data_IF_655817842231
#
_entry.id   IF_655817842231
#
_cell.length_a   1.000
_cell.length_b   1.000
_cell.length_c   1.000
_cell.angle_alpha   90.00
_cell.angle_beta   90.00
_cell.angle_gamma   90.00
#
_symmetry.space_group_name_H-M   'P 1'
#
loop_
_entity.id
_entity.type
_entity.pdbx_description
1 polymer ?
#
# COMPACT_ATOMS: atom_id res chain seq x y z
N UNK A 1 36.03 92.22 52.12
CA UNK A 1 34.84 91.26 53.02
C UNK A 1 35.42 89.36 52.27
N UNK A 2 35.55 88.67 53.14
CA UNK A 2 36.32 87.43 52.88
C UNK A 2 35.39 86.60 52.05
N UNK A 3 35.70 85.93 51.17
CA UNK A 3 34.82 84.29 50.18
C UNK A 3 35.26 83.06 51.07
N UNK A 4 33.81 83.09 52.31
CA UNK A 4 34.24 81.61 52.54
C UNK A 4 33.31 80.68 51.74
N UNK A 5 35.01 79.73 51.50
CA UNK A 5 34.82 78.33 50.72
C UNK A 5 34.22 77.21 51.57
N UNK A 6 32.66 76.93 51.42
CA UNK A 6 31.75 76.12 52.13
C UNK A 6 32.38 74.78 51.47
N UNK A 7 33.54 73.86 52.11
CA UNK A 7 33.87 72.67 51.74
C UNK A 7 32.85 71.68 52.41
N UNK A 8 32.19 70.82 51.35
CA UNK A 8 31.21 70.02 51.85
C UNK A 8 32.07 68.50 53.01
N UNK A 9 31.83 68.68 53.95
CA UNK A 9 32.68 67.68 54.48
C UNK A 9 31.58 66.22 54.47
N UNK A 10 32.41 65.24 53.62
CA UNK A 10 31.92 64.05 53.19
C UNK A 10 32.25 62.96 54.06
N UNK A 11 30.90 62.57 55.15
CA UNK A 11 30.93 62.11 56.24
C UNK A 11 30.37 60.25 56.00
N UNK A 12 32.00 59.77 56.22
CA UNK A 12 31.78 57.92 55.96
C UNK A 12 31.16 57.35 56.50
N UNK A 13 30.26 58.13 58.07
CA UNK A 13 29.58 57.10 58.78
C UNK A 13 28.09 56.42 57.70
N UNK A 14 27.57 57.60 57.39
CA UNK A 14 26.26 57.04 56.90
C UNK A 14 26.38 56.36 55.70
N UNK A 15 27.28 55.84 54.92
CA UNK A 15 27.91 55.29 53.48
C UNK A 15 27.91 53.14 54.52
N UNK A 16 28.05 53.43 55.91
CA UNK A 16 28.68 52.27 56.29
C UNK A 16 26.94 51.38 56.64
N UNK A 17 25.99 52.36 57.30
CA UNK A 17 24.93 51.58 57.93
C UNK A 17 23.57 51.44 56.59
N UNK A 18 24.03 52.02 55.57
CA UNK A 18 23.19 52.00 54.76
C UNK A 18 23.37 50.59 53.47
N UNK A 19 24.83 50.36 53.49
CA UNK A 19 25.33 49.14 52.95
C UNK A 19 25.05 47.73 53.83
N UNK A 20 24.90 48.03 55.01
CA UNK A 20 24.08 47.09 55.88
C UNK A 20 22.97 46.77 55.59
N UNK A 21 21.90 47.52 55.36
CA UNK A 21 20.41 46.69 54.97
C UNK A 21 20.36 46.34 53.12
N UNK A 22 21.30 47.02 52.57
CA UNK A 22 21.12 46.72 51.08
C UNK A 22 22.22 45.39 50.86
N UNK A 23 23.06 44.67 51.99
CA UNK A 23 23.23 43.65 51.95
C UNK A 23 22.75 42.58 51.40
N UNK A 24 21.81 42.05 52.58
CA UNK A 24 20.45 40.72 52.47
C UNK A 24 19.78 40.93 50.96
N UNK A 25 19.72 42.47 50.41
CA UNK A 25 18.66 42.69 48.98
C UNK A 25 19.42 42.06 47.92
N UNK A 26 20.77 42.20 47.61
CA UNK A 26 21.63 41.44 47.16
C UNK A 26 21.78 39.93 46.61
N UNK A 27 21.73 39.23 47.92
CA UNK A 27 21.14 38.12 47.86
C UNK A 27 20.33 37.60 47.58
N UNK A 28 19.11 38.21 47.90
CA UNK A 28 17.92 37.93 47.01
C UNK A 28 17.67 38.24 45.64
N UNK A 29 18.54 39.22 45.63
CA UNK A 29 18.12 39.09 43.87
C UNK A 29 18.93 38.36 43.15
N UNK A 30 19.74 37.42 43.60
CA UNK A 30 20.88 36.87 42.69
C UNK A 30 20.43 35.42 42.79
N UNK A 31 19.04 35.11 44.02
CA UNK A 31 18.78 34.01 43.89
C UNK A 31 17.51 33.98 43.19
N UNK A 32 16.84 35.24 42.75
CA UNK A 32 16.16 35.23 41.96
C UNK A 32 16.23 35.06 40.81
N UNK A 33 17.37 36.00 40.34
CA UNK A 33 17.67 35.25 38.78
C UNK A 33 18.81 33.56 38.35
N UNK A 34 19.15 33.10 39.81
CA UNK A 34 19.28 31.98 39.52
C UNK A 34 18.23 31.11 39.21
N UNK A 35 16.99 31.30 39.90
CA UNK A 35 15.64 30.64 39.82
C UNK A 35 15.26 31.35 38.41
N UNK A 36 15.16 32.26 37.48
CA UNK A 36 14.73 32.05 36.06
C UNK A 36 15.25 32.19 35.52
N UNK A 37 16.62 31.99 35.20
CA UNK A 37 17.81 31.11 34.58
C UNK A 37 17.53 29.74 34.65
N UNK A 38 17.26 28.83 35.85
CA UNK A 38 17.05 27.94 36.28
C UNK A 38 15.62 27.63 35.12
N UNK A 39 14.93 28.07 35.16
CA UNK A 39 13.36 28.01 34.51
C UNK A 39 13.77 27.81 32.87
N UNK A 40 14.00 29.18 32.79
CA UNK A 40 14.66 29.42 30.68
C UNK A 40 15.37 28.01 31.11
N UNK A 41 16.15 27.52 31.19
CA UNK A 41 17.20 26.39 31.14
C UNK A 41 16.38 24.95 30.76
N UNK A 42 15.09 24.44 31.58
CA UNK A 42 14.51 23.70 31.69
C UNK A 42 13.89 24.14 30.42
N UNK A 43 13.01 25.19 30.40
CA UNK A 43 11.74 25.39 29.27
C UNK A 43 12.49 24.86 27.57
N UNK A 44 14.13 25.28 27.84
CA UNK A 44 14.05 25.30 26.41
C UNK A 44 14.76 23.33 26.22
N UNK A 45 15.10 22.49 27.44
CA UNK A 45 15.17 21.72 27.21
C UNK A 45 13.98 20.59 27.01
N UNK A 46 12.41 21.08 27.40
CA UNK A 46 11.23 20.70 27.07
C UNK A 46 10.84 21.06 25.87
N UNK A 47 11.19 22.10 25.36
CA UNK A 47 11.17 22.33 24.10
C UNK A 47 11.88 21.77 23.11
N UNK A 48 13.22 21.33 23.26
CA UNK A 48 13.76 20.21 22.61
C UNK A 48 13.02 18.85 22.50
N UNK A 49 12.74 18.25 23.65
CA UNK A 49 12.26 16.99 24.02
C UNK A 49 11.32 17.19 22.80
N UNK A 50 10.24 18.03 23.14
CA UNK A 50 9.41 17.87 22.40
C UNK A 50 9.57 17.66 20.99
N UNK A 51 10.04 18.82 20.35
CA UNK A 51 10.58 18.48 18.83
C UNK A 51 11.22 17.57 18.22
N UNK A 52 12.08 16.94 19.10
CA UNK A 52 12.32 15.52 18.85
C UNK A 52 11.44 14.47 18.92
N UNK A 53 10.55 14.66 19.96
CA UNK A 53 9.31 13.07 20.40
C UNK A 53 8.70 13.34 18.89
N UNK A 54 8.14 14.94 18.30
CA UNK A 54 7.45 14.97 17.50
C UNK A 54 8.02 14.76 15.76
N UNK A 55 9.11 15.34 16.04
CA UNK A 55 9.98 14.61 14.78
C UNK A 55 10.04 12.86 14.35
N UNK A 56 10.17 12.60 15.85
CA UNK A 56 10.44 10.80 15.51
C UNK A 56 9.16 10.52 15.43
N UNK A 57 7.56 11.03 15.86
CA UNK A 57 6.73 10.53 15.58
C UNK A 57 6.37 10.92 13.96
N UNK A 58 6.66 11.50 13.46
CA UNK A 58 6.28 12.41 12.31
C UNK A 58 7.40 10.98 11.03
N UNK A 59 8.83 10.62 11.47
CA UNK A 59 8.80 9.66 10.67
C UNK A 59 8.23 8.30 11.05
N UNK A 60 7.96 7.92 12.03
CA UNK A 60 6.92 6.80 12.38
C UNK A 60 5.63 7.34 11.50
N UNK A 61 5.39 8.13 11.38
CA UNK A 61 3.81 8.24 10.67
C UNK A 61 3.90 7.87 8.90
N UNK A 62 4.69 8.35 8.72
CA UNK A 62 5.56 8.21 7.05
C UNK A 62 5.42 7.01 7.05
N UNK A 63 6.07 6.00 7.93
CA UNK A 63 6.47 4.89 7.61
C UNK A 63 5.10 3.65 7.73
N UNK A 64 4.71 4.42 8.77
CA UNK A 64 3.42 3.42 8.84
C UNK A 64 2.38 4.00 7.81
N UNK A 65 1.93 5.51 7.30
CA UNK A 65 1.13 4.90 6.18
C UNK A 65 1.79 4.75 4.98
N UNK A 66 3.03 4.49 4.52
CA UNK A 66 3.86 3.77 3.32
C UNK A 66 3.37 2.16 3.85
N UNK A 67 3.88 1.76 5.07
CA UNK A 67 2.87 0.00 4.78
C UNK A 67 1.84 0.09 4.89
N UNK A 68 0.70 0.95 5.24
CA UNK A 68 -0.61 0.86 5.27
C UNK A 68 -1.07 0.61 3.62
N UNK A 69 -0.26 1.59 3.08
CA UNK A 69 -0.66 1.77 1.45
C UNK A 69 0.10 0.39 0.82
N UNK A 70 0.76 -0.05 1.14
CA UNK A 70 1.55 -1.52 0.45
C UNK A 70 0.44 -2.61 1.53
N UNK A 71 0.02 -2.35 2.08
CA UNK A 71 -1.10 -4.00 2.82
C UNK A 71 -2.19 -3.78 2.06
N UNK A 72 -2.97 -1.94 1.91
CA UNK A 72 -3.98 -2.17 1.28
C UNK A 72 -3.99 -2.76 -0.47
N UNK A 73 -2.38 -2.47 -0.97
CA UNK A 73 -2.17 -3.18 -2.15
C UNK A 73 -2.07 -4.98 -2.29
N UNK A 74 -1.78 -5.04 -1.23
CA UNK A 74 -1.70 -6.61 -0.90
C UNK A 74 -3.31 -7.31 -1.13
N UNK A 75 -4.10 -6.96 0.04
CA UNK A 75 -5.16 -7.06 0.34
C UNK A 75 -6.03 -6.82 -1.19
N UNK A 76 -6.16 -5.78 -1.56
CA UNK A 76 -6.68 -5.92 -3.14
C UNK A 76 -6.60 -7.08 -4.45
N UNK A 77 -4.84 -7.40 -4.27
CA UNK A 77 -4.58 -8.54 -5.19
C UNK A 77 -5.02 -10.00 -4.73
N UNK A 78 -4.49 -9.98 -3.17
CA UNK A 78 -5.80 -10.81 -2.50
C UNK A 78 -6.87 -11.61 -3.05
N UNK A 79 -7.91 -10.11 -2.83
CA UNK A 79 -9.41 -10.83 -3.24
C UNK A 79 -9.64 -10.45 -5.03
N UNK A 80 -8.25 -10.84 -5.59
CA UNK A 80 -8.37 -10.72 -6.86
C UNK A 80 -8.01 -12.31 -7.45
N UNK A 81 -7.22 -12.93 -6.39
CA UNK A 81 -6.38 -14.19 -6.75
C UNK A 81 -7.47 -14.73 -6.38
N UNK A 82 -8.31 -14.80 -5.23
CA UNK A 82 -9.20 -15.89 -4.68
C UNK A 82 -10.52 -15.34 -6.01
N UNK A 83 -11.13 -14.50 -6.30
CA UNK A 83 -12.12 -14.57 -7.58
C UNK A 83 -11.76 -15.10 -8.92
N UNK A 84 -10.26 -14.75 -9.03
CA UNK A 84 -9.66 -15.59 -10.48
C UNK A 84 -9.43 -17.16 -9.91
N UNK A 85 -8.96 -17.61 -8.81
CA UNK A 85 -8.98 -19.03 -9.14
C UNK A 85 -9.96 -19.96 -8.93
N UNK A 86 -11.15 -19.10 -8.12
CA UNK A 86 -12.83 -20.00 -8.28
C UNK A 86 -13.18 -20.24 -9.73
N UNK A 87 -13.37 -18.93 -10.53
CA UNK A 87 -13.74 -18.53 -12.00
C UNK A 87 -12.54 -19.98 -12.91
N UNK A 88 -11.43 -19.78 -12.25
CA UNK A 88 -10.98 -20.92 -13.87
C UNK A 88 -11.11 -21.96 -12.81
N UNK A 89 -11.51 -22.63 -11.37
CA UNK A 89 -11.92 -24.18 -11.17
C UNK A 89 -13.07 -24.55 -12.09
N UNK A 90 -13.92 -23.34 -12.04
CA UNK A 90 -15.76 -23.54 -12.54
C UNK A 90 -15.44 -23.72 -14.06
N UNK A 91 -14.45 -22.87 -14.56
CA UNK A 91 -14.41 -23.12 -15.81
C UNK A 91 -13.92 -24.59 -16.54
N UNK A 92 -12.77 -24.84 -15.75
CA UNK A 92 -11.99 -26.46 -15.64
C UNK A 92 -13.08 -27.69 -15.52
N UNK A 93 -13.70 -27.18 -14.38
CA UNK A 93 -14.62 -28.52 -14.03
C UNK A 93 -15.64 -28.40 -15.54
N UNK A 94 -16.16 -27.34 -15.39
CA UNK A 94 -17.51 -27.23 -17.31
C UNK A 94 -16.46 -28.05 -18.15
N UNK A 95 -15.07 -27.87 -18.75
CA UNK A 95 -14.59 -28.74 -19.82
C UNK A 95 -14.61 -29.83 -19.09
N UNK A 96 -14.19 -30.52 -18.29
CA UNK A 96 -13.60 -31.72 -17.47
C UNK A 96 -15.30 -32.75 -17.58
N UNK A 97 -16.57 -31.98 -17.47
CA UNK A 97 -17.66 -32.73 -17.37
C UNK A 97 -18.42 -32.79 -18.93
N UNK A 98 -18.24 -31.72 -19.62
CA UNK A 98 -18.32 -31.87 -20.66
C UNK A 98 -17.53 -32.98 -22.05
N UNK A 99 -16.32 -33.44 -21.31
CA UNK A 99 -15.41 -33.98 -21.74
C UNK A 99 -15.93 -35.48 -21.17
N UNK A 100 -16.33 -35.57 -20.48
CA UNK A 100 -16.66 -37.31 -19.46
C UNK A 100 -17.96 -37.49 -20.22
N UNK A 101 -19.05 -36.18 -20.54
CA UNK A 101 -20.46 -36.53 -21.34
C UNK A 101 -20.50 -36.89 -22.29
N UNK A 102 -18.81 -36.38 -23.36
CA UNK A 102 -18.83 -37.09 -24.59
C UNK A 102 -18.39 -38.11 -25.10
N UNK A 103 -17.74 -38.45 -23.69
CA UNK A 103 -16.51 -39.98 -23.61
C UNK A 103 -17.60 -41.04 -23.26
N UNK A 104 -18.66 -40.93 -22.49
CA UNK A 104 -19.85 -41.49 -22.12
C UNK A 104 -20.67 -41.48 -23.13
N UNK A 105 -20.85 -41.23 -24.35
CA UNK A 105 -21.39 -40.77 -25.36
C UNK A 105 -22.95 -40.24 -25.33
N UNK A 106 -23.05 -39.61 -23.91
CA UNK A 106 -24.13 -39.04 -23.48
C UNK A 106 -24.29 -37.66 -24.57
N UNK A 107 -23.28 -36.84 -24.86
CA UNK A 107 -23.12 -35.70 -25.60
C UNK A 107 -22.08 -36.48 -26.79
N UNK A 108 -22.81 -35.34 -28.20
CA UNK A 108 -21.62 -35.53 -29.19
C UNK A 108 -21.26 -34.17 -29.76
N UNK A 109 -19.93 -34.04 -30.05
CA UNK A 109 -19.10 -33.20 -30.64
C UNK A 109 -19.57 -33.25 -32.40
N UNK A 110 -20.07 -32.24 -32.90
CA UNK A 110 -20.11 -32.56 -34.29
C UNK A 110 -19.48 -31.44 -34.95
N UNK A 111 -18.94 -31.82 -35.97
CA UNK A 111 -17.73 -30.93 -37.02
C UNK A 111 -19.01 -30.36 -38.34
N UNK A 112 -19.06 -28.92 -38.11
CA UNK A 112 -19.79 -28.32 -38.98
C UNK A 112 -19.38 -28.20 -40.53
N UNK A 113 -18.96 -29.20 -40.97
CA UNK A 113 -18.30 -29.13 -42.96
C UNK A 113 -18.88 -28.99 -43.51
N UNK A 114 -18.55 -28.07 -44.16
CA UNK A 114 -19.21 -27.30 -45.49
C UNK A 114 -18.72 -27.59 -47.01
N UNK A 115 -19.46 -29.00 -47.38
CA UNK A 115 -18.60 -29.20 -48.44
C UNK A 115 -19.10 -29.02 -49.61
N UNK A 116 -18.44 -27.73 -50.62
CA UNK A 116 -18.74 -27.54 -51.75
C UNK A 116 -19.06 -29.06 -52.79
N UNK A 117 -19.18 -28.87 -53.43
CA UNK A 117 -19.69 -30.02 -54.30
C UNK A 117 -19.49 -29.46 -56.11
N UNK A 118 -18.35 -29.89 -56.45
CA UNK A 118 -18.32 -29.56 -58.60
C UNK A 118 -19.69 -29.86 -59.29
N UNK A 119 -19.50 -29.33 -60.04
CA UNK A 119 -21.09 -29.01 -61.03
C UNK A 119 -21.06 -30.28 -61.91
N UNK A 120 -20.04 -31.12 -61.79
CA UNK A 120 -20.05 -32.08 -62.56
C UNK A 120 -20.11 -33.85 -61.91
N UNK A 121 -21.42 -34.36 -61.87
CA UNK A 121 -21.76 -35.48 -61.18
C UNK A 121 -21.49 -36.68 -62.25
N UNK A 122 -20.57 -37.85 -61.33
CA UNK A 122 -20.49 -38.75 -61.17
C UNK A 122 -20.95 -39.34 -59.83
N UNK A 123 -22.11 -39.98 -60.01
CA UNK A 123 -22.58 -40.37 -58.60
C UNK A 123 -21.92 -41.53 -58.57
N UNK A 124 -21.15 -41.55 -56.88
CA UNK A 124 -20.06 -42.59 -56.68
C UNK A 124 -20.62 -43.17 -55.14
N UNK A 125 -21.55 -43.96 -54.99
CA UNK A 125 -21.36 -44.93 -53.84
C UNK A 125 -22.42 -43.81 -52.59
N UNK A 126 -23.77 -43.87 -52.66
CA UNK A 126 -24.34 -44.17 -50.54
C UNK A 126 -23.01 -44.48 -49.47
N UNK A 127 -22.57 -43.57 -48.97
CA UNK A 127 -22.29 -43.81 -47.90
C UNK A 127 -22.83 -43.96 -47.20
N UNK A 128 -23.38 -45.02 -45.68
CA UNK A 128 -24.05 -45.04 -44.69
C UNK A 128 -23.48 -43.85 -43.97
N UNK A 129 -23.16 -42.60 -43.85
CA UNK A 129 -21.95 -41.40 -43.42
C UNK A 129 -22.64 -41.41 -42.00
N UNK A 130 -22.22 -42.24 -40.82
CA UNK A 130 -22.40 -41.94 -39.59
C UNK A 130 -22.13 -40.42 -39.60
N UNK A 131 -22.99 -39.35 -39.13
CA UNK A 131 -23.10 -37.89 -38.87
C UNK A 131 -21.27 -37.68 -38.53
N UNK A 132 -20.74 -36.67 -39.58
CA UNK A 132 -19.51 -35.89 -39.06
C UNK A 132 -18.81 -36.01 -37.80
N UNK A 133 -18.45 -36.79 -36.66
CA UNK A 133 -18.10 -36.97 -35.68
C UNK A 133 -16.47 -36.81 -35.13
N UNK A 134 -16.03 -36.00 -34.66
CA UNK A 134 -14.66 -35.80 -34.41
C UNK A 134 -13.91 -37.33 -33.76
N UNK A 135 -13.02 -37.95 -34.15
CA UNK A 135 -12.38 -38.78 -34.13
C UNK A 135 -11.63 -38.62 -32.63
N UNK A 136 -11.41 -39.78 -31.71
CA UNK A 136 -11.18 -40.14 -30.58
C UNK A 136 -9.84 -38.98 -30.24
N UNK A 137 -8.62 -39.08 -31.13
CA UNK A 137 -7.74 -37.89 -30.60
C UNK A 137 -8.05 -36.51 -30.89
N UNK A 138 -8.75 -36.13 -31.87
CA UNK A 138 -9.10 -34.62 -32.04
C UNK A 138 -10.04 -34.55 -31.13
N UNK A 139 -11.00 -35.34 -30.24
CA UNK A 139 -11.92 -34.89 -29.10
C UNK A 139 -10.63 -34.73 -27.90
N UNK A 140 -9.63 -35.31 -27.44
CA UNK A 140 -9.13 -35.05 -26.38
C UNK A 140 -8.43 -33.96 -27.02
N UNK A 141 -7.70 -33.36 -27.76
CA UNK A 141 -6.79 -32.33 -28.67
C UNK A 141 -7.45 -31.17 -28.43
N UNK A 142 -9.14 -31.35 -28.65
CA UNK A 142 -9.84 -30.37 -28.63
C UNK A 142 -9.76 -29.59 -27.33
N UNK A 143 -10.67 -30.50 -26.52
CA UNK A 143 -10.80 -30.40 -24.82
C UNK A 143 -9.40 -29.61 -24.41
N UNK A 144 -8.16 -30.67 -24.75
CA UNK A 144 -6.86 -29.68 -24.17
C UNK A 144 -6.78 -28.31 -24.90
N UNK A 145 -7.19 -27.98 -25.84
CA UNK A 145 -6.77 -26.94 -26.34
C UNK A 145 -8.02 -25.95 -26.05
N UNK A 146 -9.51 -25.96 -25.54
CA UNK A 146 -9.66 -25.34 -24.73
C UNK A 146 -9.43 -25.10 -23.29
N UNK A 147 -9.13 -26.33 -22.77
CA UNK A 147 -8.60 -25.83 -21.24
C UNK A 147 -7.45 -24.85 -21.52
N UNK A 148 -6.52 -24.97 -22.32
CA UNK A 148 -5.29 -23.86 -22.41
C UNK A 148 -5.67 -22.52 -22.91
N UNK A 149 -6.56 -22.59 -23.78
CA UNK A 149 -7.04 -20.97 -23.92
C UNK A 149 -8.24 -20.37 -22.30
N UNK A 150 -8.97 -20.94 -22.00
CA UNK A 150 -9.49 -20.60 -21.02
C UNK A 150 -8.10 -20.06 -20.22
N UNK A 151 -7.09 -20.52 -19.74
CA UNK A 151 -5.93 -20.88 -19.28
C UNK A 151 -5.29 -19.00 -19.47
N UNK A 152 -4.64 -19.45 -20.37
CA UNK A 152 -3.79 -18.23 -21.46
C UNK A 152 -5.13 -16.62 -21.13
N UNK A 153 -6.41 -17.51 -21.46
CA UNK A 153 -7.67 -15.99 -21.09
C UNK A 153 -7.30 -15.04 -19.67
N UNK A 154 -7.62 -16.17 -18.59
CA UNK A 154 -7.12 -16.09 -17.40
C UNK A 154 -5.69 -15.24 -17.04
N UNK A 155 -5.15 -15.46 -17.74
CA UNK A 155 -3.72 -14.94 -16.96
C UNK A 155 -3.44 -13.60 -17.97
N UNK A 156 -3.99 -13.48 -19.17
CA UNK A 156 -4.01 -12.21 -19.71
C UNK A 156 -4.94 -11.13 -18.90
N UNK A 157 -6.32 -11.41 -18.54
CA UNK A 157 -7.09 -10.63 -17.81
C UNK A 157 -6.44 -10.65 -15.97
N UNK A 158 -5.83 -11.11 -15.73
CA UNK A 158 -5.08 -11.16 -14.20
C UNK A 158 -3.80 -10.12 -14.90
N UNK A 159 -3.30 -10.21 -15.23
CA UNK A 159 -2.11 -8.91 -15.73
C UNK A 159 -2.63 -7.77 -16.16
N UNK A 160 -3.84 -7.49 -16.58
CA UNK A 160 -4.60 -6.47 -17.12
C UNK A 160 -5.39 -5.85 -15.87
N UNK A 161 -6.00 -6.47 -14.75
CA UNK A 161 -6.17 -6.32 -13.61
C UNK A 161 -5.16 -5.67 -12.57
N UNK A 162 -3.81 -6.71 -12.72
CA UNK A 162 -3.18 -6.05 -11.97
C UNK A 162 -2.34 -4.89 -12.26
N UNK A 163 -2.47 -4.73 -13.51
CA UNK A 163 -1.76 -3.04 -14.18
C UNK A 163 -2.86 -1.91 -13.27
N UNK A 164 -4.14 -2.12 -13.90
CA UNK A 164 -5.19 -0.91 -13.50
C UNK A 164 -5.17 -1.05 -11.67
N UNK A 165 -4.73 -1.81 -10.67
CA UNK A 165 -4.55 -1.82 -9.53
C UNK A 165 -3.61 -1.53 -9.08
N UNK A 166 -2.42 -2.07 -9.27
CA UNK A 166 -0.52 -1.64 -9.17
C UNK A 166 0.00 -0.57 -9.19
N UNK A 167 -0.62 -0.14 -10.88
CA UNK A 167 0.55 0.56 -11.38
C UNK A 167 0.05 1.96 -11.66
N UNK A 168 -0.95 2.09 -10.63
CA UNK A 168 -1.64 3.67 -10.50
C UNK A 168 -0.59 4.80 -10.39
#
# INVERSE_FOLDING_TARGET
MLMVKVERVNDPSGNRERNMLWRPYTFIVAIIVALVLSLVFINERYQTIKQNYQALKQHYQEQIDAVKLQQDKIDALQKIDIQRIEEMKNAKAKISKLDDAVRAGTKRLRVNAVCRIPKTTTAKSRCDEATPQLGEAARQDYFRLRAMIVEKEKQTEYLQQYIKTQCK
#
